data_IF_363811409109
#
_entry.id   IF_363811409109
#
_cell.length_a   1.000
_cell.length_b   1.000
_cell.length_c   1.000
_cell.angle_alpha   90.00
_cell.angle_beta   90.00
_cell.angle_gamma   90.00
#
_symmetry.space_group_name_H-M   'P 1'
#
loop_
_entity.id
_entity.type
_entity.pdbx_description
1 polymer ?
#
# COMPACT_ATOMS: atom_id res chain seq x y z
N UNK A 1 16.00 -13.70 -21.08
CA UNK A 1 16.53 -12.56 -20.53
C UNK A 1 16.08 -11.12 -20.39
N UNK A 2 14.62 -11.44 -20.82
CA UNK A 2 13.98 -9.93 -20.91
C UNK A 2 12.18 -10.46 -20.23
N UNK A 3 12.69 -10.23 -18.87
CA UNK A 3 11.98 -10.12 -18.29
C UNK A 3 11.22 -8.97 -17.93
N UNK A 4 9.99 -9.16 -18.28
CA UNK A 4 9.08 -7.78 -18.06
C UNK A 4 8.43 -7.47 -16.49
N UNK A 5 8.69 -8.39 -15.71
CA UNK A 5 8.78 -8.43 -14.32
C UNK A 5 9.56 -6.97 -13.85
N UNK A 6 10.82 -6.55 -14.31
CA UNK A 6 11.14 -5.38 -13.57
C UNK A 6 10.96 -4.00 -14.16
N UNK A 7 10.04 -4.36 -15.72
CA UNK A 7 9.70 -3.26 -16.42
C UNK A 7 8.62 -1.84 -15.19
N UNK A 8 9.72 -1.25 -15.60
CA UNK A 8 8.72 0.34 -15.03
C UNK A 8 7.43 0.35 -14.84
N UNK A 9 6.93 0.22 -16.30
CA UNK A 9 5.38 -0.47 -16.70
C UNK A 9 5.03 -1.25 -15.89
N UNK A 10 5.14 -2.16 -15.69
CA UNK A 10 4.82 -3.13 -15.08
C UNK A 10 4.29 -3.31 -13.64
N UNK A 11 5.68 -2.60 -13.34
CA UNK A 11 5.47 -2.46 -11.55
C UNK A 11 4.22 -1.25 -11.42
N UNK A 12 3.92 -0.09 -12.30
CA UNK A 12 3.19 1.01 -12.10
C UNK A 12 1.97 0.44 -12.00
N UNK A 13 1.82 -0.59 -13.18
CA UNK A 13 0.29 -1.74 -13.32
C UNK A 13 0.23 -2.36 -12.14
N UNK A 14 0.95 -3.00 -11.40
CA UNK A 14 0.78 -3.93 -10.12
C UNK A 14 0.94 -3.04 -9.04
N UNK A 15 1.10 -1.84 -8.68
CA UNK A 15 0.84 -0.97 -7.94
C UNK A 15 -0.73 -0.35 -8.05
N UNK A 16 -1.29 -0.22 -8.84
CA UNK A 16 -2.53 0.23 -8.96
C UNK A 16 -3.57 -0.52 -9.17
N UNK A 17 -3.10 -2.00 -9.88
CA UNK A 17 -3.79 -3.53 -9.33
C UNK A 17 -4.10 -3.38 -8.31
N UNK A 18 -2.98 -3.47 -7.06
CA UNK A 18 -3.11 -3.66 -5.69
C UNK A 18 -4.05 -2.43 -5.14
N UNK A 19 -4.21 -1.51 -5.43
CA UNK A 19 -4.60 -0.14 -4.74
C UNK A 19 -6.43 -0.14 -4.65
N UNK A 20 -6.82 -0.67 -6.39
CA UNK A 20 -7.99 -0.94 -6.88
C UNK A 20 -8.54 -2.80 -6.11
N UNK A 21 -7.60 -3.46 -5.90
CA UNK A 21 -7.68 -4.35 -4.82
C UNK A 21 -8.32 -3.65 -3.48
N UNK A 22 -7.30 -3.21 -2.89
CA UNK A 22 -7.83 -2.90 -1.40
C UNK A 22 -8.67 -2.23 -1.24
N UNK A 23 -9.28 -1.40 -1.97
CA UNK A 23 -10.38 -0.48 -2.33
C UNK A 23 -11.68 -1.26 -2.51
N UNK A 24 -11.88 -1.98 -3.37
CA UNK A 24 -12.59 -2.80 -3.63
C UNK A 24 -13.18 -4.27 -2.42
N UNK A 25 -12.24 -4.38 -1.30
CA UNK A 25 -11.80 -5.37 -0.79
C UNK A 25 -12.37 -4.29 1.07
N UNK A 26 -12.88 -3.14 0.50
CA UNK A 26 -13.21 -2.27 1.83
C UNK A 26 -11.48 -2.21 2.98
N UNK A 27 -10.22 -2.31 2.50
CA UNK A 27 -8.86 -3.02 3.10
C UNK A 27 -8.37 -1.46 3.50
N UNK A 28 -8.45 -0.86 4.60
CA UNK A 28 -7.65 -0.05 4.89
C UNK A 28 -6.23 0.13 4.52
N UNK A 29 -5.51 0.52 3.84
CA UNK A 29 -3.87 0.61 3.38
C UNK A 29 -3.76 1.33 3.59
N UNK A 30 -2.21 1.69 3.12
CA UNK A 30 -1.09 3.01 3.49
C UNK A 30 -0.08 2.91 2.80
N UNK A 31 0.04 3.97 1.87
CA UNK A 31 1.07 4.08 1.26
C UNK A 31 2.34 4.17 1.96
N UNK A 32 3.84 3.70 1.60
CA UNK A 32 5.10 4.07 2.60
C UNK A 32 6.23 4.55 1.72
N UNK A 33 5.59 5.15 0.28
CA UNK A 33 6.41 6.05 -0.70
C UNK A 33 7.45 7.05 -0.01
N UNK A 34 7.11 7.70 0.82
CA UNK A 34 7.23 9.09 1.43
C UNK A 34 7.59 9.12 3.08
N UNK A 35 7.01 7.73 3.91
CA UNK A 35 6.98 7.75 5.38
C UNK A 35 8.12 6.60 5.51
N UNK A 36 8.29 7.31 7.02
CA UNK A 36 9.19 6.51 7.67
C UNK A 36 8.52 5.21 8.42
N UNK A 37 9.54 4.03 8.23
CA UNK A 37 9.03 3.16 9.12
C UNK A 37 8.46 3.15 10.78
N UNK A 38 8.90 4.55 11.06
CA UNK A 38 8.38 4.57 12.73
C UNK A 38 6.96 5.66 12.55
N UNK A 39 6.76 6.78 11.45
CA UNK A 39 5.48 7.20 11.05
C UNK A 39 5.03 5.98 11.02
N UNK A 40 4.97 4.95 9.99
CA UNK A 40 3.58 3.89 9.41
C UNK A 40 4.06 3.04 10.83
N UNK A 41 4.71 2.73 11.77
CA UNK A 41 4.41 1.98 12.87
C UNK A 41 3.33 2.60 13.60
N UNK A 42 3.35 4.30 13.96
CA UNK A 42 2.82 4.90 14.59
C UNK A 42 1.08 5.14 13.87
N UNK A 43 1.35 4.98 12.58
CA UNK A 43 -0.27 4.77 12.25
C UNK A 43 -0.86 3.49 12.28
N UNK A 44 -0.22 2.40 12.02
CA UNK A 44 -0.65 1.00 12.09
C UNK A 44 -1.02 0.79 14.11
N UNK A 45 -0.52 1.17 14.70
CA UNK A 45 -0.60 1.75 16.68
C UNK A 45 -2.05 2.67 16.40
N UNK A 46 -2.49 3.62 15.94
CA UNK A 46 -3.44 4.58 16.11
C UNK A 46 -4.61 3.80 15.63
N UNK A 47 -4.51 3.38 14.27
CA UNK A 47 -5.33 2.65 13.39
C UNK A 47 -5.74 1.57 14.86
N UNK A 48 -5.26 0.69 15.11
CA UNK A 48 -5.47 -0.56 16.40
C UNK A 48 -6.34 -0.27 17.33
N UNK A 49 -5.53 0.68 17.66
CA UNK A 49 -5.96 1.87 19.37
C UNK A 49 -7.46 2.21 19.23
N UNK A 50 -7.96 2.88 17.74
CA UNK A 50 -8.92 3.53 17.34
C UNK A 50 -9.82 3.00 16.51
N UNK A 51 -10.46 1.45 16.62
CA UNK A 51 -11.12 0.85 15.34
C UNK A 51 -12.37 1.27 15.13
N UNK A 52 -13.21 2.46 15.48
CA UNK A 52 -13.99 3.35 14.85
C UNK A 52 -14.28 4.48 15.60
N UNK A 53 -14.36 5.60 14.79
CA UNK A 53 -15.26 6.69 14.76
C UNK A 53 -15.44 6.90 13.18
#
# INVERSE_FOLDING_TARGET
PNSTYASLENCKKEILDCENLMKRAGIPWADSTTRSVEELSAIILQKIRQPNT
#
